data_IF_943800906322
#
_entry.id   IF_943800906322
#
_cell.length_a   1.000
_cell.length_b   1.000
_cell.length_c   1.000
_cell.angle_alpha   90.00
_cell.angle_beta   90.00
_cell.angle_gamma   90.00
#
_symmetry.space_group_name_H-M   'P 1'
#
loop_
_entity.id
_entity.type
_entity.pdbx_description
1 polymer ?
#
# COMPACT_ATOMS: atom_id res chain seq x y z
N UNK A 1 8.69 -27.51 -12.32
CA UNK A 1 10.12 -28.06 -13.18
C UNK A 1 9.65 -29.21 -14.15
N UNK A 2 8.73 -29.15 -14.30
CA UNK A 2 8.38 -30.20 -15.81
C UNK A 2 7.81 -29.92 -17.28
N UNK A 3 8.11 -28.66 -17.64
CA UNK A 3 8.40 -28.03 -18.59
C UNK A 3 9.57 -27.80 -19.55
N UNK A 4 11.06 -27.68 -18.40
CA UNK A 4 12.45 -27.43 -19.22
C UNK A 4 12.84 -28.66 -18.90
N UNK A 5 13.72 -29.60 -20.43
CA UNK A 5 14.77 -30.20 -20.11
C UNK A 5 15.67 -30.38 -18.74
N UNK A 6 16.21 -31.66 -18.42
CA UNK A 6 16.86 -31.58 -17.50
C UNK A 6 18.51 -30.85 -17.71
N UNK A 7 18.86 -31.45 -18.68
CA UNK A 7 20.13 -30.40 -19.59
C UNK A 7 20.09 -29.07 -19.17
N UNK A 8 19.05 -28.44 -18.81
CA UNK A 8 18.63 -27.38 -18.98
C UNK A 8 19.31 -26.55 -17.84
N UNK A 9 19.83 -25.18 -17.74
CA UNK A 9 20.32 -24.46 -16.27
C UNK A 9 18.77 -23.57 -16.05
N UNK A 10 18.61 -23.31 -15.08
CA UNK A 10 17.54 -22.78 -14.92
C UNK A 10 18.30 -21.15 -13.18
N UNK A 11 18.00 -19.93 -14.13
CA UNK A 11 18.36 -19.14 -12.86
C UNK A 11 17.34 -18.07 -12.92
N UNK A 12 16.50 -17.81 -12.01
CA UNK A 12 15.51 -16.91 -11.80
C UNK A 12 15.63 -15.75 -11.62
N UNK A 13 15.82 -14.86 -11.63
CA UNK A 13 16.67 -13.48 -11.54
C UNK A 13 15.21 -12.50 -11.73
N UNK A 14 15.48 -11.18 -10.56
CA UNK A 14 14.57 -10.56 -10.49
C UNK A 14 15.68 -8.40 -10.08
N UNK A 15 15.94 -8.32 -11.21
CA UNK A 15 16.60 -6.86 -11.32
C UNK A 15 15.19 -5.73 -10.28
N UNK A 16 15.67 -5.18 -8.99
CA UNK A 16 14.49 -4.83 -8.50
C UNK A 16 14.25 -3.32 -8.79
N UNK A 17 14.66 -3.20 -10.19
CA UNK A 17 14.63 -1.59 -11.24
C UNK A 17 14.23 -1.65 -12.39
N UNK A 18 13.82 -0.86 -12.93
CA UNK A 18 12.97 -0.73 -14.43
C UNK A 18 14.08 0.25 -14.76
N UNK A 19 13.42 0.77 -16.30
CA UNK A 19 13.87 1.70 -17.28
C UNK A 19 14.15 3.31 -16.17
N UNK A 20 13.20 3.50 -15.43
CA UNK A 20 13.38 4.63 -15.02
C UNK A 20 14.40 5.01 -13.47
N UNK A 21 14.19 3.53 -12.67
CA UNK A 21 14.87 3.69 -11.72
C UNK A 21 16.67 3.56 -11.81
N UNK A 22 16.62 2.70 -13.14
CA UNK A 22 17.70 2.52 -13.61
C UNK A 22 18.52 3.22 -15.04
N UNK A 23 17.77 4.38 -14.86
CA UNK A 23 18.33 5.41 -15.81
C UNK A 23 19.57 5.90 -16.04
N UNK A 24 20.11 6.30 -14.89
CA UNK A 24 21.18 7.15 -14.86
C UNK A 24 22.46 5.60 -14.77
N UNK A 25 22.42 4.69 -13.78
CA UNK A 25 23.41 4.19 -12.99
C UNK A 25 22.41 2.75 -12.22
N UNK A 26 23.15 1.62 -12.54
CA UNK A 26 22.73 0.30 -11.82
C UNK A 26 23.38 0.24 -10.13
N UNK A 27 24.34 1.03 -9.95
CA UNK A 27 24.92 1.09 -8.86
C UNK A 27 23.85 1.20 -7.68
N UNK A 28 24.21 0.54 -6.60
CA UNK A 28 23.56 0.02 -5.38
C UNK A 28 22.13 -0.29 -5.53
N UNK A 29 21.69 -0.36 -6.68
CA UNK A 29 20.32 -0.85 -7.19
C UNK A 29 20.34 -1.99 -6.83
N UNK A 30 19.29 -2.57 -5.79
CA UNK A 30 19.01 -4.18 -6.13
C UNK A 30 18.76 -5.43 -7.26
N UNK A 31 19.44 -5.98 -6.89
CA UNK A 31 19.38 -7.50 -7.89
C UNK A 31 19.07 -8.48 -6.61
N UNK A 32 18.29 -9.64 -7.50
CA UNK A 32 18.19 -10.82 -6.63
C UNK A 32 18.21 -11.95 -7.82
N UNK A 33 18.62 -13.21 -7.16
CA UNK A 33 18.64 -13.94 -7.78
C UNK A 33 18.16 -15.95 -7.42
N UNK A 34 18.11 -16.48 -7.94
CA UNK A 34 18.00 -18.05 -7.12
C UNK A 34 18.25 -19.00 -8.24
N UNK A 35 19.56 -20.09 -8.12
CA UNK A 35 19.81 -20.99 -8.35
C UNK A 35 19.10 -21.88 -8.95
N UNK A 36 17.81 -22.07 -9.17
CA UNK A 36 16.78 -22.77 -8.92
C UNK A 36 17.39 -24.20 -9.58
N UNK A 37 18.17 -24.18 -10.46
CA UNK A 37 18.50 -25.82 -11.48
C UNK A 37 20.17 -25.08 -12.04
N UNK A 38 21.27 -25.35 -11.86
CA UNK A 38 22.22 -24.98 -12.41
C UNK A 38 23.46 -26.57 -11.99
N UNK A 39 23.22 -26.93 -13.11
CA UNK A 39 24.30 -28.60 -12.87
C UNK A 39 26.01 -28.30 -12.73
N UNK A 40 26.36 -29.37 -11.87
CA UNK A 40 27.60 -29.73 -11.23
C UNK A 40 28.73 -29.23 -12.22
N UNK A 41 28.50 -29.45 -13.92
CA UNK A 41 29.97 -29.46 -14.31
C UNK A 41 30.00 -28.08 -14.47
N UNK A 42 31.48 -27.35 -14.16
CA UNK A 42 32.05 -26.26 -14.02
C UNK A 42 32.00 -25.42 -15.09
N UNK A 43 31.63 -25.89 -16.43
CA UNK A 43 31.26 -25.14 -17.54
C UNK A 43 29.92 -24.30 -17.38
N UNK A 44 29.44 -25.00 -16.44
CA UNK A 44 27.62 -24.53 -16.44
C UNK A 44 27.84 -23.39 -15.11
N UNK A 45 28.22 -23.78 -14.24
CA UNK A 45 28.74 -22.77 -13.06
C UNK A 45 29.43 -21.44 -13.61
N UNK A 46 30.23 -21.68 -14.55
CA UNK A 46 30.82 -20.33 -14.70
C UNK A 46 29.69 -19.55 -15.84
N UNK A 47 29.37 -20.08 -16.50
CA UNK A 47 27.86 -19.49 -17.57
C UNK A 47 26.85 -18.80 -16.70
N UNK A 48 26.79 -19.28 -15.56
CA UNK A 48 26.09 -18.57 -14.34
C UNK A 48 26.43 -17.94 -13.66
N UNK A 49 27.69 -17.60 -13.13
CA UNK A 49 28.23 -16.62 -12.56
C UNK A 49 28.51 -15.41 -13.18
N UNK A 50 29.33 -15.71 -14.64
CA UNK A 50 29.31 -14.82 -15.56
C UNK A 50 28.57 -14.18 -15.74
N UNK A 51 27.09 -14.25 -16.22
CA UNK A 51 25.54 -13.72 -16.30
C UNK A 51 25.89 -12.81 -14.64
N UNK A 52 25.94 -13.69 -13.77
CA UNK A 52 25.66 -12.74 -12.38
C UNK A 52 26.48 -11.52 -11.91
N UNK A 53 27.68 -11.92 -12.74
CA UNK A 53 29.36 -10.63 -12.85
C UNK A 53 28.76 -9.48 -13.50
N UNK A 54 27.50 -9.47 -14.63
CA UNK A 54 27.62 -8.54 -15.09
C UNK A 54 26.87 -7.55 -13.88
N UNK A 55 25.93 -8.06 -13.04
CA UNK A 55 25.53 -6.81 -12.60
C UNK A 55 26.26 -6.25 -11.57
N UNK A 56 26.97 -7.49 -11.01
CA UNK A 56 27.87 -6.95 -9.76
C UNK A 56 28.97 -5.33 -10.59
N UNK A 57 29.51 -6.12 -11.59
CA UNK A 57 30.02 -5.32 -12.47
C UNK A 57 30.00 -3.54 -13.10
N UNK A 58 28.46 -3.62 -12.84
CA UNK A 58 27.54 -2.64 -12.90
C UNK A 58 27.24 -1.72 -11.56
N UNK A 59 27.68 -2.52 -10.38
CA UNK A 59 27.65 -2.37 -8.91
C UNK A 59 26.49 -2.41 -8.03
N UNK A 60 25.85 -3.29 -8.54
CA UNK A 60 24.27 -3.94 -7.87
C UNK A 60 24.69 -4.61 -6.96
N UNK A 61 23.87 -4.34 -5.64
CA UNK A 61 23.63 -4.86 -4.81
C UNK A 61 22.73 -6.60 -5.02
N UNK A 62 23.50 -7.25 -5.49
CA UNK A 62 23.22 -8.65 -5.87
C UNK A 62 23.13 -9.63 -4.82
N UNK A 63 21.91 -10.34 -4.23
CA UNK A 63 21.44 -11.11 -3.29
C UNK A 63 21.04 -12.50 -3.91
N UNK A 64 21.31 -13.97 -3.15
CA UNK A 64 20.75 -14.73 -3.44
C UNK A 64 19.73 -15.30 -2.70
N UNK A 65 18.59 -15.48 -3.06
CA UNK A 65 17.35 -15.79 -1.67
C UNK A 65 16.45 -16.73 -3.12
N UNK A 66 15.52 -17.53 -2.27
CA UNK A 66 14.81 -18.59 -2.53
C UNK A 66 13.61 -17.41 -3.55
N UNK A 67 12.90 -18.18 -4.30
CA UNK A 67 12.12 -17.77 -5.28
C UNK A 67 10.63 -17.79 -4.22
N UNK A 68 10.18 -18.39 -3.40
CA UNK A 68 9.57 -18.03 -2.21
C UNK A 68 9.96 -16.81 -1.18
N UNK A 69 11.27 -16.84 -0.80
CA UNK A 69 11.35 -15.64 0.12
C UNK A 69 11.14 -14.39 -1.03
N UNK A 70 11.66 -14.36 -1.58
CA UNK A 70 11.53 -13.20 -3.03
C UNK A 70 10.30 -12.60 -2.71
N UNK A 71 9.44 -13.75 -3.09
CA UNK A 71 7.86 -13.18 -3.41
C UNK A 71 7.05 -12.77 -1.84
N UNK A 72 7.30 -13.66 -1.01
CA UNK A 72 7.09 -12.87 0.60
C UNK A 72 7.51 -11.16 0.93
N UNK A 73 8.65 -11.07 0.20
CA UNK A 73 9.04 -9.66 0.57
C UNK A 73 8.73 -8.51 -1.06
N UNK A 74 9.01 -9.62 -1.39
CA UNK A 74 7.72 -8.30 -2.80
C UNK A 74 6.55 -8.40 -2.61
N UNK A 75 5.56 -8.82 -1.99
CA UNK A 75 4.31 -8.42 -1.52
C UNK A 75 3.96 -7.44 -0.61
N UNK A 76 5.17 -7.46 0.24
CA UNK A 76 5.09 -6.54 1.38
C UNK A 76 6.06 -5.45 1.14
N UNK A 77 6.47 -5.05 -0.28
CA UNK A 77 7.35 -3.78 -0.66
C UNK A 77 6.64 -3.86 -1.84
N UNK A 78 6.97 -4.18 -2.94
CA UNK A 78 6.81 -3.80 -4.29
C UNK A 78 5.27 -3.97 -4.67
N UNK A 79 4.44 -4.50 -4.28
CA UNK A 79 2.81 -5.45 -4.42
C UNK A 79 2.33 -3.57 -4.01
N UNK A 80 2.93 -3.57 -2.07
CA UNK A 80 1.90 -2.63 -1.80
C UNK A 80 2.48 -1.20 -2.22
N UNK A 81 3.65 -1.13 -2.93
CA UNK A 81 3.91 0.45 -3.39
C UNK A 81 2.79 0.58 -4.59
N UNK A 82 3.30 -0.32 -5.26
CA UNK A 82 2.49 -0.26 -6.68
C UNK A 82 0.60 -0.18 -6.36
N UNK A 83 0.13 -0.63 -5.10
CA UNK A 83 -1.25 -0.42 -5.07
C UNK A 83 -1.25 0.46 -4.71
N UNK A 84 -0.68 1.16 -3.59
CA UNK A 84 -0.69 2.92 -3.29
C UNK A 84 -0.65 3.82 -4.08
N UNK A 85 0.17 3.58 -5.09
CA UNK A 85 0.47 4.25 -6.42
C UNK A 85 -0.23 4.72 -7.29
N UNK A 86 -1.38 3.47 -7.64
CA UNK A 86 -2.51 3.10 -8.36
C UNK A 86 -3.91 4.00 -7.74
N UNK A 87 -3.86 3.66 -6.17
CA UNK A 87 -5.25 4.18 -5.07
C UNK A 87 -4.79 5.72 -5.29
N UNK A 88 -3.74 6.50 -5.10
CA UNK A 88 -3.57 8.12 -5.38
C UNK A 88 -3.44 8.43 -6.55
N UNK A 89 -3.41 7.50 -8.04
CA UNK A 89 -3.49 7.97 -8.92
C UNK A 89 -5.17 8.11 -9.75
N UNK A 90 -5.96 6.89 -8.51
CA UNK A 90 -7.22 7.55 -8.62
C UNK A 90 -7.80 8.34 -8.35
N UNK A 91 -7.13 9.01 -6.81
CA UNK A 91 -7.84 10.56 -6.56
C UNK A 91 -7.06 11.67 -7.65
N UNK A 92 -6.31 11.72 -8.79
CA UNK A 92 -6.36 12.54 -9.16
C UNK A 92 -5.39 14.24 -8.75
N UNK A 93 -4.61 13.39 -8.41
CA UNK A 93 -3.22 14.24 -7.14
C UNK A 93 -3.16 15.11 -8.21
N UNK A 94 -2.97 16.68 -7.81
CA UNK A 94 -2.52 17.42 -8.36
C UNK A 94 -1.18 18.49 -8.01
N UNK A 95 -0.06 18.88 -8.09
CA UNK A 95 0.79 19.92 -7.87
C UNK A 95 -0.04 20.89 -7.40
N UNK A 96 0.90 21.63 -6.40
CA UNK A 96 -0.16 23.05 -5.54
C UNK A 96 1.11 23.70 -5.08
N UNK A 97 1.10 25.18 -5.32
CA UNK A 97 1.47 25.88 -4.67
C UNK A 97 2.26 26.24 -3.22
N UNK A 98 1.91 24.70 -2.47
CA UNK A 98 1.72 24.55 -0.65
C UNK A 98 2.59 23.43 -0.41
N UNK A 99 2.86 22.52 -1.32
CA UNK A 99 3.36 21.20 -1.12
C UNK A 99 4.24 21.15 -0.53
N UNK A 100 3.95 20.29 0.56
CA UNK A 100 4.96 19.35 1.32
C UNK A 100 6.03 18.81 0.80
N UNK A 101 6.95 18.43 1.28
CA UNK A 101 7.84 17.18 1.29
C UNK A 101 7.27 15.54 0.93
N UNK A 102 6.54 15.96 1.83
CA UNK A 102 5.95 14.12 1.74
C UNK A 102 4.85 13.71 0.52
N UNK A 103 3.98 15.14 0.43
CA UNK A 103 3.38 15.15 -0.89
C UNK A 103 4.11 15.32 -2.18
N UNK A 104 5.29 15.97 -2.37
CA UNK A 104 5.89 15.55 -3.51
C UNK A 104 6.50 14.11 -3.45
N UNK A 105 6.51 13.57 -2.53
CA UNK A 105 7.19 11.98 -2.42
C UNK A 105 5.57 11.25 -3.18
N UNK A 106 4.30 11.46 -2.90
CA UNK A 106 3.17 11.19 -3.44
C UNK A 106 2.82 11.26 -5.06
N UNK A 107 3.20 12.35 -5.50
CA UNK A 107 2.75 12.82 -6.82
C UNK A 107 4.14 11.86 -7.36
N UNK A 108 5.77 11.70 -7.07
CA UNK A 108 6.47 11.08 -7.31
C UNK A 108 6.16 9.78 -7.62
N UNK A 109 5.32 9.01 -6.63
CA UNK A 109 5.05 7.52 -6.36
C UNK A 109 3.89 7.49 -7.30
N UNK A 110 3.59 8.24 -7.63
CA UNK A 110 2.01 8.05 -8.59
C UNK A 110 2.76 7.98 -10.16
N UNK A 111 3.43 9.24 -10.31
CA UNK A 111 4.28 8.72 -11.25
C UNK A 111 5.12 7.71 -11.88
N UNK A 112 5.62 7.43 -10.70
CA UNK A 112 7.12 6.19 -11.19
C UNK A 112 5.89 4.70 -11.25
N UNK A 113 4.53 4.55 -10.40
CA UNK A 113 4.00 3.69 -10.76
C UNK A 113 2.74 3.36 -11.79
N UNK A 114 2.29 4.63 -12.41
CA UNK A 114 1.44 4.84 -13.51
C UNK A 114 1.83 4.64 -15.18
N UNK A 115 3.78 4.61 -14.70
CA UNK A 115 4.31 4.53 -16.00
C UNK A 115 3.98 2.74 -16.56
N UNK A 116 4.47 2.13 -15.22
CA UNK A 116 3.58 0.45 -15.26
C UNK A 116 2.33 -0.07 -16.13
N UNK A 117 2.12 -0.55 -16.63
CA UNK A 117 1.31 -1.45 -17.33
C UNK A 117 0.44 -1.82 -16.26
N UNK A 118 -0.89 -2.15 -17.00
CA UNK A 118 -1.81 -2.53 -15.84
C UNK A 118 -1.70 -3.89 -15.85
N UNK A 119 -1.32 -4.83 -16.71
CA UNK A 119 -0.77 -6.04 -17.04
C UNK A 119 0.36 -6.27 -15.82
N UNK A 120 1.32 -5.55 -15.75
CA UNK A 120 2.51 -5.61 -15.03
C UNK A 120 1.95 -6.35 -13.24
N UNK A 121 1.19 -4.51 -12.78
CA UNK A 121 0.99 -4.69 -11.57
C UNK A 121 -0.32 -5.94 -11.49
N UNK A 122 -1.22 -6.10 -12.46
CA UNK A 122 -1.75 -7.25 -12.40
C UNK A 122 -1.69 -8.62 -12.05
N UNK A 123 -0.28 -8.60 -13.00
CA UNK A 123 0.71 -9.98 -12.77
C UNK A 123 1.25 -10.01 -11.38
N UNK A 124 1.97 -8.96 -10.25
CA UNK A 124 1.91 -9.41 -9.14
C UNK A 124 1.07 -9.37 -8.19
N UNK A 125 0.07 -9.23 -8.55
CA UNK A 125 -0.89 -10.24 -7.47
C UNK A 125 -1.27 -11.69 -7.86
N UNK A 126 -1.53 -10.95 -9.18
CA UNK A 126 -2.00 -13.17 -9.36
C UNK A 126 -0.97 -13.85 -9.24
N UNK A 127 0.04 -13.61 -9.86
CA UNK A 127 1.45 -14.69 -9.50
C UNK A 127 1.90 -14.81 -8.15
N UNK A 128 1.55 -13.56 -7.14
CA UNK A 128 2.22 -13.76 -5.77
C UNK A 128 0.91 -14.00 -4.97
N UNK A 129 0.92 -15.45 -4.52
CA UNK A 129 0.03 -16.40 -3.05
C UNK A 129 0.14 -15.25 -2.26
N UNK A 130 0.99 -14.52 -1.97
CA UNK A 130 0.89 -13.39 -0.10
C UNK A 130 0.28 -12.03 -0.75
N UNK A 131 -0.25 -11.78 -2.13
CA UNK A 131 -0.33 -10.22 -2.63
C UNK A 131 -1.58 -10.13 -1.71
N UNK A 132 -2.41 -10.76 -1.88
CA UNK A 132 -3.75 -10.83 -1.09
C UNK A 132 -4.19 -11.03 0.38
N UNK A 133 -3.21 -11.34 1.43
CA UNK A 133 -2.93 -11.03 2.89
C UNK A 133 -2.14 -9.28 2.66
N UNK A 134 -1.59 -9.00 1.94
CA UNK A 134 -0.83 -7.35 2.23
C UNK A 134 -2.12 -6.64 1.54
N UNK A 135 -2.98 -6.93 0.44
CA UNK A 135 -4.17 -6.10 0.29
C UNK A 135 -5.03 -6.42 1.54
N UNK A 136 -5.40 -7.34 1.84
CA UNK A 136 -6.18 -7.23 3.36
C UNK A 136 -6.04 -6.40 4.33
N UNK A 137 -4.83 -6.79 4.93
CA UNK A 137 -3.92 -5.72 6.09
C UNK A 137 -3.89 -4.58 5.60
N UNK A 138 -3.46 -4.20 3.97
CA UNK A 138 -3.80 -2.63 3.82
C UNK A 138 -5.49 -2.26 4.30
N UNK A 139 -5.96 -2.43 3.73
CA UNK A 139 -7.71 -2.90 3.88
C UNK A 139 -7.66 -2.61 5.53
N UNK A 140 -7.28 -3.37 6.05
CA UNK A 140 -7.51 -2.97 7.56
C UNK A 140 -6.89 -1.92 8.11
N UNK A 141 -5.83 -1.34 7.88
CA UNK A 141 -5.05 -0.50 8.36
C UNK A 141 -6.01 1.16 7.81
N UNK A 142 -6.53 1.15 6.61
CA UNK A 142 -7.01 1.89 6.09
C UNK A 142 -8.28 2.17 7.21
N UNK A 143 -9.13 1.07 6.98
CA UNK A 143 -10.60 1.12 7.83
C UNK A 143 -9.96 1.97 9.50
N UNK A 144 -9.17 1.16 10.08
CA UNK A 144 -8.30 1.56 11.61
C UNK A 144 -8.28 2.84 11.58
N UNK A 145 -7.61 3.48 10.51
CA UNK A 145 -6.88 4.87 10.79
C UNK A 145 -8.07 5.71 10.74
N UNK A 146 -8.89 5.50 9.65
CA UNK A 146 -10.83 6.20 9.85
C UNK A 146 -11.14 6.17 10.91
N UNK A 147 -11.55 5.05 11.55
CA UNK A 147 -12.18 4.54 12.60
C UNK A 147 -11.45 5.37 13.97
N UNK A 148 -10.14 5.60 13.98
CA UNK A 148 -9.47 6.89 14.85
C UNK A 148 -9.82 8.03 14.72
N UNK A 149 -10.07 8.76 13.23
CA UNK A 149 -10.61 9.63 12.96
C UNK A 149 -11.49 10.43 13.45
N UNK A 150 -13.16 9.28 13.06
CA UNK A 150 -14.18 9.42 13.79
C UNK A 150 -14.30 9.34 15.61
N UNK A 151 -13.55 8.51 15.66
CA UNK A 151 -13.78 8.23 17.06
C UNK A 151 -13.61 9.39 17.71
N UNK A 152 -12.38 10.31 17.96
CA UNK A 152 -11.92 11.42 18.04
C UNK A 152 -13.28 12.61 17.65
N UNK A 153 -13.38 12.66 16.92
CA UNK A 153 -14.85 13.40 16.31
C UNK A 153 -15.93 13.34 17.35
N UNK A 154 -16.51 12.88 17.23
CA UNK A 154 -17.59 12.05 18.01
C UNK A 154 -17.61 12.23 20.13
N UNK A 155 -15.65 12.25 19.87
CA UNK A 155 -15.44 12.49 21.57
C UNK A 155 -15.84 13.71 21.79
N UNK A 156 -15.35 14.81 20.43
CA UNK A 156 -15.32 16.01 20.51
C UNK A 156 -16.59 16.94 20.67
N UNK A 157 -17.19 16.28 20.00
CA UNK A 157 -19.30 16.53 19.82
C UNK A 157 -19.82 16.06 20.81
N UNK A 158 -19.31 15.05 21.77
CA UNK A 158 -19.51 14.44 22.53
C UNK A 158 -19.63 15.77 23.90
N UNK A 159 -17.95 15.89 24.17
CA UNK A 159 -17.97 16.83 24.96
C UNK A 159 -18.60 18.49 25.04
N UNK A 160 -18.91 18.75 23.14
CA UNK A 160 -19.17 19.95 23.43
C UNK A 160 -20.91 20.10 23.30
N UNK A 161 -21.64 19.01 22.92
CA UNK A 161 -23.23 18.98 22.81
C UNK A 161 -23.21 18.44 24.76
N UNK A 162 -22.63 17.68 25.28
CA UNK A 162 -23.58 17.56 26.53
C UNK A 162 -22.33 17.32 27.84
N UNK A 163 -21.11 18.42 27.11
CA UNK A 163 -20.25 18.17 28.57
C UNK A 163 -20.71 19.64 29.46
N UNK A 164 -21.52 20.48 29.08
CA UNK A 164 -22.34 21.12 29.71
C UNK A 164 -23.49 20.82 30.43
N UNK A 165 -23.50 19.54 30.49
CA UNK A 165 -25.09 18.48 30.62
C UNK A 165 -24.43 18.13 32.19
N UNK A 166 -23.06 17.96 32.55
CA UNK A 166 -22.56 17.09 33.78
C UNK A 166 -22.53 17.98 35.07
N UNK A 167 -23.45 19.59 34.98
CA UNK A 167 -22.90 20.17 36.56
C UNK A 167 -23.93 20.02 36.60
N UNK A 168 -25.21 19.57 36.14
CA UNK A 168 -26.77 19.88 36.56
C UNK A 168 -26.75 18.88 37.42
N UNK A 169 -27.72 19.02 39.04
CA UNK A 169 -28.41 18.27 39.53
C UNK A 169 -29.26 17.29 38.32
N UNK A 170 -29.02 16.10 38.62
CA UNK A 170 -29.77 14.86 37.71
C UNK A 170 -31.24 15.34 37.63
N UNK A 171 -31.79 15.96 38.93
CA UNK A 171 -33.15 16.64 39.24
C UNK A 171 -33.45 17.62 37.68
N UNK A 172 -32.74 18.33 37.52
CA UNK A 172 -32.72 19.52 36.60
C UNK A 172 -32.66 19.00 35.38
N UNK A 173 -32.27 17.69 35.11
CA UNK A 173 -31.53 17.26 33.87
C UNK A 173 -32.75 16.64 33.29
N UNK A 174 -33.65 15.98 34.08
CA UNK A 174 -34.95 15.48 33.81
C UNK A 174 -35.66 16.40 33.43
N UNK A 175 -35.70 17.43 34.49
CA UNK A 175 -37.00 18.40 33.98
C UNK A 175 -36.94 19.39 32.70
N UNK A 176 -35.24 19.43 32.02
CA UNK A 176 -35.12 20.23 31.32
C UNK A 176 -35.49 19.28 29.62
N UNK A 177 -34.83 17.75 29.69
CA UNK A 177 -35.35 16.51 28.67
C UNK A 177 -36.86 17.11 28.73
N UNK A 178 -37.56 16.72 29.58
CA UNK A 178 -39.09 16.59 29.58
C UNK A 178 -39.31 18.27 28.70
N UNK A 179 -39.03 19.00 29.43
CA UNK A 179 -39.36 20.55 28.31
C UNK A 179 -39.23 20.17 27.08
N UNK A 180 -37.98 19.56 26.54
CA UNK A 180 -37.27 20.18 25.17
C UNK A 180 -38.29 19.08 24.20
N UNK A 181 -38.68 17.36 25.03
CA UNK A 181 -39.75 16.93 24.50
C UNK A 181 -40.88 17.59 24.26
N UNK A 182 -41.80 18.54 24.94
CA UNK A 182 -42.97 18.61 25.19
C UNK A 182 -43.10 19.31 24.11
N UNK A 183 -41.87 20.85 23.77
CA UNK A 183 -41.65 21.40 22.59
C UNK A 183 -41.64 21.05 21.48
N UNK A 184 -41.19 19.89 21.37
CA UNK A 184 -41.45 19.21 20.12
C UNK A 184 -42.36 18.54 19.51
N UNK A 185 -43.50 18.10 20.84
CA UNK A 185 -44.92 17.38 20.21
C UNK A 185 -45.33 18.72 20.17
N UNK A 186 -45.69 19.49 20.93
CA UNK A 186 -46.26 21.26 20.35
C UNK A 186 -46.06 22.03 18.76
N UNK A 187 -44.52 21.82 18.30
CA UNK A 187 -44.34 21.91 17.14
C UNK A 187 -45.09 21.29 15.88
N UNK A 188 -45.77 19.85 16.14
CA UNK A 188 -46.39 19.07 15.38
C UNK A 188 -47.68 19.33 14.99
N UNK A 189 -48.40 20.11 15.69
CA UNK A 189 -49.94 20.93 15.37
C UNK A 189 -50.27 22.16 14.06
N UNK A 190 -49.24 22.17 13.84
CA UNK A 190 -49.17 23.96 12.77
C UNK A 190 -48.52 23.54 11.44
N UNK A 191 -49.19 22.36 10.56
CA UNK A 191 -49.10 22.75 8.91
C UNK A 191 -49.93 23.53 8.34
N UNK A 192 -50.03 24.52 7.84
CA UNK A 192 -51.18 24.71 7.17
C UNK A 192 -51.11 24.36 5.73
N UNK A 193 -52.16 23.54 4.82
CA UNK A 193 -52.52 22.73 4.00
C UNK A 193 -52.45 24.03 2.98
N UNK A 194 -51.62 24.11 1.83
CA UNK A 194 -52.01 25.13 0.57
C UNK A 194 -51.19 24.07 -0.58
#
# INVERSE_FOLDING_TARGET
MKYLPQDFDILCTHPMFGPESGKISWKELPFVYDKVRIGDEESRIQRCESFLDVFRREGCRVSEMSCAEHDEYAAGSQFITHFVGRVLEKLHLEDTPINTKGYESLLNLVDNTSRDSFELFYGLFLYNKNALEQLRRLDAAFESVKGELFGHLHGLLRKQLFGNLYELPMDEWVAKKNADMKLLSDGSAQVPRS
#
